data_IF_740030839297
#
_entry.id   IF_740030839297
#
_cell.length_a   1.000
_cell.length_b   1.000
_cell.length_c   1.000
_cell.angle_alpha   90.00
_cell.angle_beta   90.00
_cell.angle_gamma   90.00
#
_symmetry.space_group_name_H-M   'P 1'
#
loop_
_entity.id
_entity.type
_entity.pdbx_description
1 polymer ?
#
# COMPACT_ATOMS: atom_id res chain seq x y z
N UNK A 1 -54.21 28.02 -20.22
CA UNK A 1 -53.45 26.87 -19.76
C UNK A 1 -52.81 25.50 -20.66
N UNK A 2 -52.15 25.61 -21.39
CA UNK A 2 -51.51 24.25 -21.93
C UNK A 2 -50.31 24.55 -21.70
N UNK A 3 -49.51 25.54 -22.22
CA UNK A 3 -48.08 26.04 -22.02
C UNK A 3 -46.96 25.86 -21.48
N UNK A 4 -47.71 25.41 -19.96
CA UNK A 4 -46.30 24.94 -18.68
C UNK A 4 -45.54 23.42 -19.17
N UNK A 5 -46.45 22.68 -20.16
CA UNK A 5 -46.02 21.30 -19.35
C UNK A 5 -44.83 20.71 -21.09
N UNK A 6 -45.03 21.81 -22.15
CA UNK A 6 -44.16 21.58 -23.41
C UNK A 6 -42.80 21.98 -22.67
N UNK A 7 -42.49 23.41 -22.47
CA UNK A 7 -41.14 23.45 -21.92
C UNK A 7 -40.37 22.32 -21.05
N UNK A 8 -41.20 21.37 -20.24
CA UNK A 8 -40.69 20.97 -19.39
C UNK A 8 -39.88 19.34 -20.17
N UNK A 9 -40.70 19.41 -21.04
CA UNK A 9 -40.37 18.46 -22.53
C UNK A 9 -39.01 18.50 -22.87
N UNK A 10 -39.24 20.03 -23.49
CA UNK A 10 -38.28 20.26 -24.42
C UNK A 10 -36.17 20.83 -23.58
N UNK A 11 -36.92 20.90 -22.02
CA UNK A 11 -35.53 21.04 -21.56
C UNK A 11 -34.81 19.58 -21.24
N UNK A 12 -35.76 18.11 -21.13
CA UNK A 12 -35.12 17.47 -21.29
C UNK A 12 -34.30 16.53 -22.58
N UNK A 13 -35.48 17.36 -23.60
CA UNK A 13 -34.91 16.73 -25.19
C UNK A 13 -33.07 18.04 -25.29
N UNK A 14 -32.82 18.88 -24.62
CA UNK A 14 -31.97 19.63 -24.74
C UNK A 14 -30.41 19.18 -24.08
N UNK A 15 -30.92 18.72 -23.08
CA UNK A 15 -30.01 17.72 -22.21
C UNK A 15 -29.42 16.78 -22.94
N UNK A 16 -29.74 16.49 -23.76
CA UNK A 16 -29.72 14.86 -24.53
C UNK A 16 -28.49 15.14 -25.95
N UNK A 17 -28.78 16.31 -25.94
CA UNK A 17 -27.74 15.82 -27.82
C UNK A 17 -26.17 16.75 -27.60
N UNK A 18 -25.68 17.60 -26.92
CA UNK A 18 -24.23 17.89 -26.73
C UNK A 18 -23.62 16.91 -25.49
N UNK A 19 -24.01 15.66 -24.91
CA UNK A 19 -23.98 14.50 -23.95
C UNK A 19 -24.27 13.29 -24.66
N UNK A 20 -24.59 13.15 -26.54
CA UNK A 20 -25.15 11.75 -26.92
C UNK A 20 -22.91 11.76 -27.57
N UNK A 21 -22.78 12.53 -28.13
CA UNK A 21 -21.02 12.87 -28.54
C UNK A 21 -19.87 12.24 -28.14
N UNK A 22 -20.11 12.29 -26.28
CA UNK A 22 -18.71 12.01 -25.38
C UNK A 22 -19.31 10.76 -25.13
N UNK A 23 -20.67 9.75 -25.62
CA UNK A 23 -20.51 8.17 -25.33
C UNK A 23 -19.17 7.74 -25.81
N UNK A 24 -18.19 8.07 -26.53
CA UNK A 24 -17.17 7.36 -27.47
C UNK A 24 -15.96 6.78 -26.79
N UNK A 25 -15.94 7.56 -25.20
CA UNK A 25 -14.68 8.15 -24.32
C UNK A 25 -14.92 7.14 -23.02
N UNK A 26 -15.83 5.89 -22.77
CA UNK A 26 -15.47 5.33 -21.50
C UNK A 26 -16.59 5.83 -20.67
N UNK A 27 -16.82 7.16 -20.15
CA UNK A 27 -17.92 7.55 -19.22
C UNK A 27 -19.21 6.57 -18.88
N UNK A 28 -19.05 6.47 -17.62
CA UNK A 28 -20.03 6.12 -16.62
C UNK A 28 -20.74 7.03 -16.23
N UNK A 29 -22.12 6.72 -16.23
CA UNK A 29 -22.87 7.52 -15.58
C UNK A 29 -24.06 7.02 -14.51
N UNK A 30 -23.76 7.33 -12.98
CA UNK A 30 -24.85 6.57 -12.72
C UNK A 30 -25.38 7.71 -11.96
N UNK A 31 -26.96 8.19 -11.79
CA UNK A 31 -27.64 8.78 -11.22
C UNK A 31 -27.94 8.11 -9.67
N UNK A 32 -27.21 8.37 -8.91
CA UNK A 32 -26.91 8.02 -7.05
C UNK A 32 -27.80 8.58 -6.47
N UNK A 33 -28.75 8.18 -5.62
CA UNK A 33 -28.79 8.89 -3.99
C UNK A 33 -28.09 8.35 -3.16
N UNK A 34 -27.50 9.23 -2.61
CA UNK A 34 -26.89 9.00 -1.36
C UNK A 34 -27.58 9.19 0.07
N UNK A 35 -27.67 7.31 0.51
CA UNK A 35 -28.28 7.66 1.48
C UNK A 35 -27.71 7.86 2.96
N UNK A 36 -28.41 9.08 3.64
CA UNK A 36 -28.36 9.54 4.90
C UNK A 36 -28.82 7.86 5.89
N UNK A 37 -29.85 7.22 5.60
CA UNK A 37 -30.02 6.14 6.03
C UNK A 37 -30.02 4.60 4.84
N UNK A 38 -30.22 3.24 5.22
CA UNK A 38 -30.14 2.29 4.58
C UNK A 38 -29.34 2.01 3.61
N UNK A 39 -29.46 1.37 2.53
CA UNK A 39 -28.33 1.18 1.37
C UNK A 39 -28.20 1.81 0.13
N UNK A 40 -26.69 1.60 -0.73
CA UNK A 40 -26.77 2.24 -2.39
C UNK A 40 -27.98 2.00 -2.93
N UNK A 41 -28.79 0.91 -2.81
CA UNK A 41 -29.73 -0.23 -3.20
C UNK A 41 -31.10 -0.20 -2.71
N UNK A 42 -31.27 0.40 -1.68
CA UNK A 42 -32.76 1.18 -0.86
C UNK A 42 -32.27 1.68 -0.02
N UNK A 43 -31.83 3.28 -0.43
CA UNK A 43 -32.02 4.50 0.14
C UNK A 43 -33.21 4.67 1.41
N UNK A 44 -32.81 5.30 2.53
CA UNK A 44 -33.64 5.39 3.18
C UNK A 44 -33.82 7.14 3.17
N UNK A 45 -35.43 7.61 3.71
CA UNK A 45 -35.37 9.30 3.73
C UNK A 45 -34.17 9.74 4.19
N UNK A 46 -33.82 11.38 3.76
CA UNK A 46 -32.88 11.98 4.13
C UNK A 46 -31.77 12.07 3.70
N UNK A 47 -31.41 11.25 2.58
CA UNK A 47 -30.08 11.15 1.59
C UNK A 47 -29.80 12.43 1.08
N UNK A 48 -28.49 12.76 0.46
CA UNK A 48 -28.07 13.53 -0.48
C UNK A 48 -28.50 13.20 -1.61
N UNK A 49 -28.95 13.92 -2.76
CA UNK A 49 -29.13 13.44 -4.15
C UNK A 49 -27.98 14.22 -4.94
N UNK A 50 -26.72 13.51 -5.35
CA UNK A 50 -25.89 13.98 -6.02
C UNK A 50 -26.33 14.54 -7.47
N UNK A 51 -26.35 15.72 -8.06
CA UNK A 51 -26.53 15.93 -9.28
C UNK A 51 -26.00 14.62 -10.61
N UNK A 52 -24.90 14.70 -10.35
CA UNK A 52 -24.20 14.13 -11.15
C UNK A 52 -23.02 13.24 -10.08
N UNK A 53 -22.63 11.83 -10.76
CA UNK A 53 -21.61 10.97 -9.92
C UNK A 53 -20.56 10.40 -11.23
N UNK A 54 -19.43 11.35 -11.28
CA UNK A 54 -18.44 10.92 -12.15
C UNK A 54 -17.48 9.95 -12.12
N UNK A 55 -16.94 9.35 -12.53
CA UNK A 55 -16.21 8.44 -12.34
C UNK A 55 -15.54 8.37 -13.68
N UNK A 56 -14.07 8.91 -13.67
CA UNK A 56 -13.27 8.87 -14.68
C UNK A 56 -11.66 8.19 -14.82
N UNK A 57 -11.79 6.74 -14.00
CA UNK A 57 -10.56 5.72 -13.82
C UNK A 57 -9.79 6.23 -14.78
N UNK A 58 -9.73 5.81 -16.06
CA UNK A 58 -8.59 6.39 -17.08
C UNK A 58 -8.03 7.49 -17.03
N UNK A 59 -8.91 8.35 -17.04
CA UNK A 59 -8.60 10.30 -17.00
C UNK A 59 -7.94 10.43 -15.45
N UNK A 60 -7.58 9.39 -14.07
CA UNK A 60 -7.34 9.42 -13.30
C UNK A 60 -8.62 10.42 -11.83
N UNK A 61 -9.64 10.73 -12.76
CA UNK A 61 -10.74 11.36 -11.81
C UNK A 61 -11.02 10.32 -10.35
N UNK A 62 -11.29 10.48 -9.82
CA UNK A 62 -11.67 9.39 -8.19
C UNK A 62 -12.93 10.27 -8.15
N UNK A 63 -13.73 9.59 -8.50
CA UNK A 63 -15.69 9.56 -8.01
C UNK A 63 -15.68 10.87 -7.62
N UNK A 64 -16.22 11.88 -8.80
CA UNK A 64 -16.63 13.40 -8.40
C UNK A 64 -18.18 13.52 -7.98
N UNK A 65 -18.70 13.79 -6.74
CA UNK A 65 -20.13 14.37 -6.65
C UNK A 65 -19.96 15.59 -7.18
N UNK A 66 -20.92 15.95 -8.27
CA UNK A 66 -21.11 16.93 -8.96
C UNK A 66 -22.66 17.44 -8.93
N UNK A 67 -22.39 18.73 -8.05
CA UNK A 67 -23.42 19.98 -7.73
C UNK A 67 -23.59 21.11 -9.14
N UNK A 68 -24.52 20.65 -9.88
CA UNK A 68 -24.91 21.68 -10.93
C UNK A 68 -25.96 22.68 -10.14
N UNK A 69 -25.19 23.64 -9.72
CA UNK A 69 -26.34 24.57 -9.85
C UNK A 69 -26.38 26.23 -10.73
N UNK A 70 -27.83 26.51 -11.20
CA UNK A 70 -27.91 27.62 -12.13
C UNK A 70 -27.98 28.85 -11.65
N UNK A 71 -27.23 28.98 -10.65
CA UNK A 71 -27.69 30.14 -9.47
C UNK A 71 -28.66 30.34 -8.84
N UNK A 72 -29.31 29.84 -8.86
CA UNK A 72 -30.63 29.65 -8.39
C UNK A 72 -31.08 29.56 -6.60
N UNK A 73 -30.32 28.66 -6.03
CA UNK A 73 -29.60 28.68 -4.93
C UNK A 73 -28.95 29.22 -3.95
N UNK A 74 -29.37 29.67 -3.10
CA UNK A 74 -28.38 30.50 -1.71
C UNK A 74 -27.07 29.76 -1.48
N UNK A 75 -26.58 30.81 -0.97
CA UNK A 75 -25.21 29.69 0.15
C UNK A 75 -25.45 29.27 1.11
N UNK A 76 -26.33 29.22 1.41
CA UNK A 76 -27.06 28.56 3.24
C UNK A 76 -27.33 27.14 2.08
N UNK A 77 -28.35 27.67 1.56
CA UNK A 77 -28.43 26.04 0.47
C UNK A 77 -27.78 25.23 0.22
N UNK A 78 -26.66 25.64 -0.75
CA UNK A 78 -25.68 25.07 -0.88
C UNK A 78 -24.81 24.35 0.42
N UNK A 79 -24.63 25.27 1.41
CA UNK A 79 -24.31 24.38 2.54
C UNK A 79 -24.97 23.27 3.22
N UNK A 80 -25.95 23.58 3.34
CA UNK A 80 -26.54 22.38 3.74
C UNK A 80 -26.78 21.25 2.50
N UNK A 81 -26.70 21.00 1.39
CA UNK A 81 -25.98 19.99 0.58
C UNK A 81 -24.73 19.59 1.15
N UNK A 82 -23.98 20.39 1.33
CA UNK A 82 -22.58 19.71 1.51
C UNK A 82 -22.52 19.65 2.77
N UNK A 83 -23.32 19.58 4.17
CA UNK A 83 -23.62 19.30 4.99
C UNK A 83 -24.32 17.75 5.11
N UNK A 84 -25.47 17.35 4.36
CA UNK A 84 -25.50 15.96 3.92
C UNK A 84 -24.61 15.06 3.47
N UNK A 85 -24.10 15.70 2.21
CA UNK A 85 -22.88 14.98 1.85
C UNK A 85 -21.30 14.61 3.39
N UNK A 86 -21.32 15.78 4.06
CA UNK A 86 -20.39 15.62 5.03
C UNK A 86 -21.52 14.50 6.12
N UNK A 87 -22.31 14.09 6.24
CA UNK A 87 -22.74 13.00 7.27
C UNK A 87 -22.85 11.55 6.31
N UNK A 88 -22.84 11.91 5.28
CA UNK A 88 -22.74 10.51 4.35
C UNK A 88 -21.46 9.97 4.44
N UNK A 89 -20.31 11.17 4.01
CA UNK A 89 -18.83 10.57 4.18
C UNK A 89 -18.28 10.07 5.46
N UNK A 90 -19.08 10.56 6.61
CA UNK A 90 -18.59 9.81 7.96
C UNK A 90 -19.62 8.46 8.05
N UNK A 91 -20.75 7.96 6.71
CA UNK A 91 -21.07 7.29 7.86
C UNK A 91 -20.63 5.49 7.17
N UNK A 92 -19.93 4.64 8.17
CA UNK A 92 -19.42 3.37 8.30
C UNK A 92 -20.24 2.44 7.91
N UNK A 93 -19.79 1.61 7.44
CA UNK A 93 -20.38 -0.03 7.56
C UNK A 93 -19.56 -0.96 7.80
N UNK A 94 -20.03 -2.46 8.25
CA UNK A 94 -19.39 -3.57 8.64
C UNK A 94 -18.93 -3.86 7.06
N UNK A 95 -18.12 -4.25 6.89
CA UNK A 95 -17.62 -5.19 5.47
C UNK A 95 -17.55 -6.41 5.98
N UNK A 96 -17.43 -7.55 4.71
CA UNK A 96 -17.41 -8.83 4.65
C UNK A 96 -16.47 -9.57 5.86
N UNK A 97 -15.21 -8.57 6.25
CA UNK A 97 -14.26 -9.28 6.99
C UNK A 97 -14.73 -8.89 8.72
N UNK A 98 -15.98 -7.76 8.44
CA UNK A 98 -16.45 -7.99 10.17
C UNK A 98 -15.70 -6.19 10.42
N UNK A 99 -14.70 -5.30 9.51
CA UNK A 99 -14.26 -3.91 9.94
C UNK A 99 -15.38 -3.23 9.26
N UNK A 100 -15.19 -2.18 9.88
CA UNK A 100 -15.69 -1.08 9.93
C UNK A 100 -15.18 -0.09 8.70
N UNK A 101 -15.54 0.03 7.63
CA UNK A 101 -15.33 1.02 6.39
C UNK A 101 -15.96 2.03 5.84
N UNK A 102 -15.61 3.31 5.31
CA UNK A 102 -16.53 4.56 4.88
C UNK A 102 -17.58 3.80 3.91
N UNK A 103 -18.68 4.09 4.29
CA UNK A 103 -19.84 3.42 2.93
C UNK A 103 -19.75 3.65 1.55
N UNK A 104 -19.05 4.54 1.20
CA UNK A 104 -18.67 5.47 0.13
C UNK A 104 -17.66 4.39 -0.77
N UNK A 105 -16.50 3.73 -0.14
CA UNK A 105 -15.50 3.28 0.12
C UNK A 105 -15.48 2.30 -1.27
N UNK A 106 -16.82 1.48 -1.60
CA UNK A 106 -16.95 0.28 -2.66
C UNK A 106 -16.93 0.81 -3.68
N UNK A 107 -17.25 2.18 -3.80
CA UNK A 107 -17.29 3.15 -4.95
C UNK A 107 -16.49 4.04 -5.05
N UNK A 108 -15.56 4.15 -4.60
CA UNK A 108 -14.41 4.95 -4.79
C UNK A 108 -13.32 4.80 -4.30
N UNK A 109 -12.10 3.79 -4.63
CA UNK A 109 -10.84 4.24 -4.51
C UNK A 109 -9.61 5.55 -4.74
N UNK A 110 -9.55 6.11 -3.43
CA UNK A 110 -8.74 6.82 -3.26
C UNK A 110 -7.43 6.80 -4.13
N UNK A 111 -6.70 7.72 -4.53
CA UNK A 111 -5.52 7.82 -5.26
C UNK A 111 -4.18 7.08 -4.09
N UNK A 112 -3.55 6.27 -4.53
CA UNK A 112 -2.63 5.88 -3.58
C UNK A 112 -1.58 7.11 -2.79
N UNK A 113 -1.90 8.27 -3.41
CA UNK A 113 -0.77 9.65 -3.04
C UNK A 113 -1.67 9.86 -1.97
N UNK A 114 -3.26 9.62 -1.88
CA UNK A 114 -3.82 9.98 -0.67
C UNK A 114 -4.14 9.14 0.20
N UNK A 115 -4.36 9.75 1.23
CA UNK A 115 -4.87 8.48 2.65
C UNK A 115 -5.77 7.90 2.63
N UNK A 116 -5.90 7.16 1.81
CA UNK A 116 -7.19 5.94 2.00
C UNK A 116 -8.67 6.64 2.23
N UNK A 117 -8.80 5.70 3.75
CA UNK A 117 -10.06 5.85 3.98
C UNK A 117 -9.82 7.29 5.03
N UNK A 118 -9.14 7.74 4.99
CA UNK A 118 -9.13 8.92 5.78
C UNK A 118 -9.50 10.27 5.17
N UNK A 119 -9.58 10.41 3.71
CA UNK A 119 -9.59 11.83 2.80
C UNK A 119 -11.46 11.31 2.30
N UNK A 120 -11.78 12.42 2.88
CA UNK A 120 -13.71 12.12 2.35
C UNK A 120 -13.70 12.86 0.96
N UNK A 121 -14.88 12.37 -0.25
CA UNK A 121 -14.75 12.55 -1.07
C UNK A 121 -15.02 13.60 -1.48
N UNK A 122 -14.08 14.68 -2.79
CA UNK A 122 -14.45 15.98 -3.40
C UNK A 122 -15.68 15.77 -3.81
N UNK A 123 -16.00 16.94 -3.62
CA UNK A 123 -17.45 17.87 -4.39
C UNK A 123 -16.77 18.69 -5.24
N UNK A 124 -17.52 18.99 -6.12
CA UNK A 124 -17.31 19.49 -7.74
C UNK A 124 -18.67 20.30 -7.23
N UNK A 125 -18.59 21.82 -7.20
CA UNK A 125 -19.61 22.58 -8.14
C UNK A 125 -19.46 23.40 -9.14
N UNK A 126 -20.18 22.78 -9.59
CA UNK A 126 -20.21 23.33 -11.10
C UNK A 126 -21.49 24.53 -11.34
N UNK A 127 -21.55 25.59 -11.63
CA UNK A 127 -22.35 27.13 -11.58
C UNK A 127 -22.43 27.75 -12.82
N UNK A 128 -23.96 27.31 -13.11
CA UNK A 128 -24.08 27.80 -14.92
C UNK A 128 -24.78 28.93 -14.33
N UNK A 129 -24.01 30.13 -14.97
CA UNK A 129 -24.96 31.39 -14.95
C UNK A 129 -25.99 31.82 -15.51
N UNK A 130 -26.94 30.91 -15.52
CA UNK A 130 -28.46 31.51 -15.88
C UNK A 130 -29.40 32.10 -14.73
N UNK A 131 -29.50 32.00 -13.66
CA UNK A 131 -29.78 32.86 -12.39
C UNK A 131 -29.40 34.11 -11.56
N UNK A 132 -30.30 34.80 -10.93
CA UNK A 132 -29.78 36.07 -10.64
C UNK A 132 -29.13 35.95 -9.33
N UNK A 133 -28.16 34.89 -8.90
CA UNK A 133 -27.67 34.99 -7.98
C UNK A 133 -25.88 35.22 -8.04
N UNK A 134 -25.27 36.19 -7.47
CA UNK A 134 -23.65 36.91 -7.93
C UNK A 134 -22.59 35.74 -6.81
N UNK A 135 -22.30 34.75 -8.13
CA UNK A 135 -21.08 34.06 -7.74
C UNK A 135 -19.97 34.93 -7.34
N UNK A 136 -19.95 36.04 -7.21
CA UNK A 136 -18.34 36.88 -6.04
C UNK A 136 -18.97 37.30 -4.72
N UNK A 137 -20.35 36.79 -4.59
CA UNK A 137 -21.01 37.06 -3.21
C UNK A 137 -21.45 35.73 -2.49
N UNK A 138 -21.67 35.13 -3.36
CA UNK A 138 -22.82 32.94 -3.10
C UNK A 138 -20.82 32.25 -2.62
N UNK A 139 -19.54 32.40 -3.72
CA UNK A 139 -18.39 31.68 -3.46
C UNK A 139 -18.24 32.00 -1.94
N UNK A 140 -18.01 33.34 -1.45
CA UNK A 140 -17.06 33.90 -0.09
C UNK A 140 -18.24 33.52 0.73
N UNK A 141 -19.29 33.50 0.88
CA UNK A 141 -20.41 33.16 1.88
C UNK A 141 -20.24 32.04 2.21
N UNK A 142 -20.24 31.32 1.47
CA UNK A 142 -20.41 29.77 1.14
C UNK A 142 -19.02 28.78 1.77
N UNK A 143 -17.99 29.81 1.45
CA UNK A 143 -16.60 29.22 1.45
C UNK A 143 -16.91 29.45 3.51
N UNK A 144 -17.29 30.70 4.12
CA UNK A 144 -17.55 30.99 5.57
C UNK A 144 -18.32 29.92 6.46
N UNK A 145 -19.72 29.75 5.69
CA UNK A 145 -20.70 28.98 6.58
C UNK A 145 -20.64 27.38 6.39
N UNK A 146 -19.29 27.06 5.44
CA UNK A 146 -18.81 25.57 5.46
C UNK A 146 -17.00 25.20 6.00
N UNK A 147 -16.75 26.08 6.81
CA UNK A 147 -15.19 26.30 6.59
C UNK A 147 -14.95 24.90 7.19
N UNK A 148 -15.62 24.77 8.71
CA UNK A 148 -15.48 23.51 9.14
C UNK A 148 -15.59 21.80 8.20
N UNK A 149 -15.96 21.87 7.02
CA UNK A 149 -15.99 20.81 6.32
C UNK A 149 -15.25 20.59 5.72
N UNK A 150 -14.38 21.51 5.55
CA UNK A 150 -13.24 21.69 4.05
C UNK A 150 -11.63 22.29 4.51
N UNK A 151 -11.98 23.08 6.04
CA UNK A 151 -10.58 23.59 6.72
C UNK A 151 -9.24 22.28 7.08
N UNK A 152 -7.89 22.66 6.70
CA UNK A 152 -7.21 21.64 6.86
C UNK A 152 -6.30 22.06 7.87
N UNK A 153 -5.54 20.76 8.49
CA UNK A 153 -4.45 21.00 9.51
C UNK A 153 -3.78 21.48 8.45
N UNK A 154 -2.16 22.70 9.12
CA UNK A 154 -1.61 23.34 8.80
C UNK A 154 -0.24 22.13 9.70
N UNK A 155 0.42 21.50 8.85
CA UNK A 155 1.75 20.82 8.99
C UNK A 155 3.13 21.46 9.09
N UNK A 156 3.78 20.94 10.39
CA UNK A 156 5.84 21.46 9.96
C UNK A 156 5.93 21.29 8.88
N UNK A 157 5.75 20.82 8.38
CA UNK A 157 6.28 20.22 6.96
C UNK A 157 5.55 21.97 5.19
N UNK A 158 4.66 22.44 5.87
CA UNK A 158 4.53 23.40 5.52
C UNK A 158 3.08 23.09 3.95
N UNK A 159 2.59 21.73 4.30
CA UNK A 159 1.48 21.72 3.68
C UNK A 159 0.19 20.88 4.92
N UNK A 160 -0.70 21.01 3.93
CA UNK A 160 -1.81 20.74 4.75
C UNK A 160 -2.36 19.60 4.99
N UNK A 161 -2.93 19.32 6.26
CA UNK A 161 -3.39 17.63 6.13
C UNK A 161 -5.52 17.73 6.31
N UNK A 162 -5.93 16.92 5.27
CA UNK A 162 -7.04 16.90 4.87
C UNK A 162 -7.70 15.92 5.29
N UNK A 163 -7.41 15.15 6.44
CA UNK A 163 -8.63 13.77 6.81
C UNK A 163 -9.43 14.42 7.52
N UNK A 164 -10.68 13.54 6.87
CA UNK A 164 -12.11 13.94 7.34
C UNK A 164 -12.68 14.97 6.95
N UNK A 165 -11.69 15.91 6.21
CA UNK A 165 -12.20 17.02 5.47
C UNK A 165 -12.28 16.46 4.26
N UNK A 166 -13.52 17.34 3.46
CA UNK A 166 -13.89 17.66 2.49
C UNK A 166 -13.43 18.23 1.08
N UNK A 167 -12.48 17.94 0.16
CA UNK A 167 -11.83 18.92 -1.10
C UNK A 167 -13.07 19.63 -1.55
N UNK A 168 -13.64 20.49 -1.01
CA UNK A 168 -14.88 21.17 -2.36
C UNK A 168 -14.13 22.47 -3.32
N UNK A 169 -14.24 21.92 -4.31
CA UNK A 169 -13.80 22.47 -5.51
C UNK A 169 -15.03 23.24 -6.18
N UNK A 170 -15.07 24.68 -7.06
CA UNK A 170 -16.11 25.26 -7.71
C UNK A 170 -15.59 25.69 -8.94
N UNK A 171 -16.36 25.46 -9.75
CA UNK A 171 -16.05 26.13 -11.26
C UNK A 171 -17.26 26.63 -11.32
N UNK A 172 -17.10 27.51 -12.79
CA UNK A 172 -18.22 27.93 -13.61
C UNK A 172 -18.33 26.97 -15.09
N UNK A 173 -19.47 26.38 -15.44
CA UNK A 173 -19.78 25.78 -16.84
C UNK A 173 -19.39 26.34 -17.64
N UNK A 174 -19.27 27.88 -18.32
CA UNK A 174 -18.53 28.13 -19.11
C UNK A 174 -17.04 28.00 -19.39
N UNK A 175 -16.97 28.06 -17.96
CA UNK A 175 -14.89 27.73 -18.07
C UNK A 175 -14.59 26.82 -17.79
N UNK A 176 -15.42 25.73 -17.33
CA UNK A 176 -15.18 24.21 -17.84
C UNK A 176 -15.47 23.78 -19.11
N UNK A 177 -16.02 24.31 -20.05
CA UNK A 177 -16.53 24.04 -21.35
C UNK A 177 -15.62 24.50 -22.50
N UNK A 178 -14.94 25.80 -22.14
CA UNK A 178 -14.30 26.42 -22.80
C UNK A 178 -12.67 25.88 -22.51
N UNK A 179 -12.03 25.47 -21.39
CA UNK A 179 -10.74 24.85 -20.96
C UNK A 179 -10.47 23.54 -20.12
N UNK A 180 -12.06 22.66 -20.28
CA UNK A 180 -11.85 21.22 -19.80
C UNK A 180 -11.65 21.37 -18.34
N UNK A 181 -10.50 19.70 -18.23
CA UNK A 181 -10.66 19.67 -16.47
C UNK A 181 -8.92 20.09 -16.05
N UNK A 182 -8.36 20.05 -17.60
CA UNK A 182 -6.81 20.40 -17.42
C UNK A 182 -6.43 21.69 -16.91
N UNK A 183 -7.74 22.61 -17.85
CA UNK A 183 -7.36 24.28 -17.41
C UNK A 183 -6.69 24.88 -16.48
N UNK A 184 -6.83 25.91 -15.77
CA UNK A 184 -6.60 26.64 -14.33
C UNK A 184 -7.79 27.45 -14.02
N UNK A 185 -9.14 26.48 -14.04
CA UNK A 185 -10.88 27.10 -13.57
C UNK A 185 -11.07 26.46 -12.37
N UNK A 186 -10.23 25.92 -11.48
CA UNK A 186 -10.94 25.30 -10.54
C UNK A 186 -10.27 25.90 -9.26
N UNK A 187 -11.37 26.26 -8.54
CA UNK A 187 -10.82 26.98 -6.95
C UNK A 187 -11.60 25.82 -6.11
N UNK A 188 -10.17 25.89 -5.69
CA UNK A 188 -10.43 24.90 -4.57
C UNK A 188 -10.86 25.64 -3.18
N UNK A 189 -11.64 25.13 -2.05
CA UNK A 189 -11.63 25.52 -1.11
C UNK A 189 -10.89 26.07 0.15
N UNK A 190 -10.29 27.23 0.55
CA UNK A 190 -8.85 27.21 1.74
C UNK A 190 -7.99 27.35 0.70
N UNK A 191 -7.69 27.38 -0.93
CA UNK A 191 -6.73 28.24 -1.43
C UNK A 191 -7.28 29.09 -2.54
N UNK A 192 -6.63 30.48 -2.70
CA UNK A 192 -6.32 31.38 -3.75
C UNK A 192 -6.29 32.13 -4.84
N UNK A 193 -5.96 30.20 -5.51
CA UNK A 193 -6.05 30.48 -7.15
C UNK A 193 -6.23 29.72 -7.68
N UNK A 194 -6.80 29.92 -8.71
CA UNK A 194 -7.04 28.85 -9.89
C UNK A 194 -6.13 27.62 -10.28
N UNK A 195 -6.49 26.11 -9.74
CA UNK A 195 -5.85 25.14 -10.40
C UNK A 195 -6.48 24.01 -11.34
N UNK A 196 -5.92 22.85 -12.36
CA UNK A 196 -6.21 21.89 -12.48
C UNK A 196 -7.41 21.46 -11.63
N UNK A 197 -8.40 20.49 -12.19
CA UNK A 197 -9.26 19.62 -11.59
C UNK A 197 -8.14 18.77 -10.46
N UNK A 198 -7.68 17.98 -11.31
CA UNK A 198 -6.46 17.14 -10.78
C UNK A 198 -5.62 17.73 -9.82
N UNK A 199 -5.08 18.99 -9.65
CA UNK A 199 -4.70 19.84 -8.28
C UNK A 199 -5.46 19.92 -7.26
N UNK A 200 -6.68 20.58 -8.08
CA UNK A 200 -7.98 21.12 -7.04
C UNK A 200 -8.25 20.11 -5.98
N UNK A 201 -8.27 18.92 -6.96
CA UNK A 201 -8.93 17.94 -5.84
C UNK A 201 -7.88 17.17 -5.36
N UNK A 202 -6.93 17.05 -5.02
CA UNK A 202 -5.36 16.68 -4.56
C UNK A 202 -4.65 17.45 -3.58
N UNK A 203 -3.20 16.87 -3.07
CA UNK A 203 -2.64 17.52 -2.74
C UNK A 203 -0.76 17.87 -2.75
N UNK A 204 -0.69 18.05 -3.67
CA UNK A 204 0.72 17.91 -3.95
C UNK A 204 1.90 18.74 -3.25
N UNK A 205 1.54 19.66 -2.55
CA UNK A 205 2.31 19.39 -1.39
C UNK A 205 2.80 18.74 -0.34
N UNK A 206 1.86 17.85 0.26
CA UNK A 206 1.23 16.62 0.83
C UNK A 206 2.07 15.27 0.30
N UNK A 207 1.50 15.24 -1.18
CA UNK A 207 2.94 14.38 -2.03
C UNK A 207 4.06 14.74 -2.08
N UNK A 208 4.73 16.09 -2.30
CA UNK A 208 6.23 16.14 -2.28
C UNK A 208 6.82 16.08 -0.76
N UNK A 209 5.72 16.30 0.04
CA UNK A 209 6.31 15.65 1.37
C UNK A 209 6.53 14.84 1.71
N UNK A 210 5.68 13.49 1.41
CA UNK A 210 5.66 12.14 0.96
C UNK A 210 6.55 11.49 0.69
N UNK A 211 6.89 11.88 -0.87
CA UNK A 211 8.50 11.67 -1.54
C UNK A 211 9.62 12.24 -1.10
N UNK A 212 9.97 13.33 -0.17
CA UNK A 212 10.75 13.35 0.39
C UNK A 212 11.41 12.95 1.52
N UNK A 213 10.22 12.14 2.36
CA UNK A 213 10.19 11.20 3.53
C UNK A 213 10.29 9.98 3.07
N UNK A 214 10.04 9.58 1.65
CA UNK A 214 10.53 8.32 1.16
C UNK A 214 11.71 7.96 1.03
N UNK A 215 12.19 9.05 -0.01
CA UNK A 215 13.70 9.39 -0.52
C UNK A 215 14.75 9.20 0.69
N UNK A 216 14.54 10.01 2.21
CA UNK A 216 15.21 10.02 3.17
C UNK A 216 14.83 8.48 3.94
N UNK A 217 13.76 8.09 4.20
CA UNK A 217 13.72 6.70 4.52
C UNK A 217 14.72 5.43 3.55
N UNK A 218 14.79 5.62 2.36
CA UNK A 218 15.29 4.77 1.15
C UNK A 218 16.64 5.00 1.57
N UNK A 219 17.14 5.94 1.66
CA UNK A 219 18.68 6.50 1.53
C UNK A 219 19.26 5.88 2.91
N UNK A 220 18.96 6.12 4.62
CA UNK A 220 19.03 5.48 5.32
C UNK A 220 19.14 3.98 5.28
N UNK A 221 17.86 3.25 4.99
CA UNK A 221 18.03 2.07 4.67
C UNK A 221 19.29 1.15 3.75
N UNK A 222 19.70 2.16 2.76
CA UNK A 222 21.03 1.63 2.14
C UNK A 222 22.13 1.93 2.62
N UNK A 223 22.38 3.13 3.54
CA UNK A 223 23.30 3.51 4.59
C UNK A 223 23.26 2.25 6.02
N UNK A 224 22.75 1.76 6.20
CA UNK A 224 22.02 0.67 7.18
C UNK A 224 22.73 -0.22 6.79
N UNK A 225 22.32 -1.00 5.82
CA UNK A 225 22.37 -1.89 4.98
C UNK A 225 24.18 -2.09 4.47
N UNK A 226 24.93 -0.94 3.85
CA UNK A 226 26.23 -0.89 3.32
C UNK A 226 26.90 -1.03 5.35
N UNK A 227 26.93 -0.58 6.03
CA UNK A 227 27.18 -0.46 7.44
C UNK A 227 27.57 -1.76 8.12
N UNK A 228 25.95 -2.57 7.75
CA UNK A 228 25.88 -3.74 8.46
C UNK A 228 26.54 -4.69 7.26
N UNK A 229 26.90 -4.98 5.82
CA UNK A 229 27.62 -5.43 4.81
C UNK A 229 29.24 -5.19 5.44
N UNK A 230 29.52 -3.66 5.65
CA UNK A 230 31.15 -3.93 6.09
C UNK A 230 31.07 -4.42 7.68
N UNK A 231 30.58 -4.37 7.85
CA UNK A 231 30.20 -5.38 10.03
C UNK A 231 30.78 -6.51 9.52
N UNK A 232 30.20 -7.37 8.88
CA UNK A 232 29.73 -8.61 8.57
C UNK A 232 31.40 -9.16 7.70
N UNK A 233 31.74 -8.03 6.85
CA UNK A 233 32.79 -8.15 6.07
C UNK A 233 34.24 -8.27 7.02
N UNK A 234 34.31 -7.17 7.92
CA UNK A 234 35.26 -6.89 8.65
C UNK A 234 35.34 -8.75 10.23
N UNK A 235 34.01 -8.64 10.38
CA UNK A 235 33.84 -10.01 11.48
C UNK A 235 34.41 -11.22 10.25
N UNK A 236 34.05 -11.70 9.60
CA UNK A 236 34.29 -12.68 8.26
C UNK A 236 35.91 -12.69 8.20
N UNK A 237 36.49 -11.57 7.84
CA UNK A 237 37.81 -11.41 7.91
C UNK A 237 38.70 -11.47 9.22
N UNK A 238 38.05 -10.92 10.18
CA UNK A 238 38.55 -11.75 11.44
C UNK A 238 38.58 -13.07 12.00
N UNK A 239 37.42 -13.25 11.70
CA UNK A 239 37.23 -15.03 11.97
C UNK A 239 38.48 -15.75 10.83
N UNK A 240 38.09 -15.63 9.55
CA UNK A 240 39.10 -16.06 8.57
C UNK A 240 40.76 -15.97 9.52
N UNK A 241 41.08 -15.09 9.96
CA UNK A 241 42.41 -14.41 10.26
C UNK A 241 42.89 -15.59 11.86
N UNK A 242 42.20 -15.57 12.74
CA UNK A 242 41.65 -16.20 13.70
C UNK A 242 42.15 -17.75 13.49
N UNK A 243 40.84 -18.31 12.39
CA UNK A 243 40.84 -19.61 11.52
C UNK A 243 42.37 -20.00 11.46
N UNK A 244 43.23 -18.92 10.40
CA UNK A 244 44.09 -19.18 10.02
C UNK A 244 45.31 -19.07 10.97
N UNK A 245 45.04 -18.25 11.68
CA UNK A 245 46.03 -18.45 13.25
C UNK A 245 46.00 -19.97 13.84
N UNK A 246 45.08 -20.89 14.15
CA UNK A 246 44.92 -21.91 14.58
C UNK A 246 45.01 -23.02 13.14
N UNK A 247 45.94 -22.43 12.72
CA UNK A 247 45.78 -24.21 11.69
C UNK A 247 46.70 -25.03 12.47
N UNK A 248 46.49 -25.98 12.10
CA UNK A 248 47.07 -27.31 12.51
C UNK A 248 48.31 -27.33 11.83
N UNK A 249 49.42 -28.40 12.56
CA UNK A 249 50.99 -28.32 11.80
C UNK A 249 50.82 -30.16 12.10
N UNK A 250 51.47 -30.74 10.87
CA UNK A 250 51.67 -31.95 11.05
C UNK A 250 52.65 -32.56 12.56
N UNK A 251 52.43 -33.26 13.55
CA UNK A 251 53.24 -33.93 14.10
C UNK A 251 54.63 -34.31 13.68
N UNK A 252 54.13 -34.83 12.32
CA UNK A 252 55.34 -35.96 12.05
C UNK A 252 56.73 -34.94 11.15
N UNK A 253 55.96 -34.15 10.26
CA UNK A 253 56.95 -32.98 9.44
C UNK A 253 56.92 -31.51 10.11
N UNK A 254 56.05 -31.06 10.69
CA UNK A 254 55.65 -29.88 11.00
C UNK A 254 55.07 -28.95 10.39
N UNK A 255 55.15 -29.39 9.06
CA UNK A 255 54.62 -28.50 8.20
C UNK A 255 53.05 -28.41 8.72
N UNK A 256 52.61 -27.16 8.11
CA UNK A 256 50.82 -26.50 8.18
C UNK A 256 50.24 -27.43 7.02
N UNK A 257 48.97 -27.67 7.44
CA UNK A 257 48.07 -28.41 6.78
C UNK A 257 47.73 -27.63 5.56
N UNK A 258 47.49 -28.21 4.80
CA UNK A 258 46.99 -27.37 3.67
C UNK A 258 45.02 -27.09 3.58
N UNK A 259 44.98 -26.24 3.15
CA UNK A 259 43.17 -25.79 3.07
C UNK A 259 42.55 -26.86 3.24
N UNK A 260 42.66 -27.76 1.75
CA UNK A 260 41.95 -29.46 1.83
C UNK A 260 41.85 -30.06 2.82
N UNK A 261 43.26 -30.60 3.33
CA UNK A 261 43.25 -31.25 5.16
C UNK A 261 42.62 -30.13 6.38
N UNK A 262 42.87 -29.30 5.98
CA UNK A 262 42.15 -28.28 7.36
C UNK A 262 40.94 -28.54 6.99
N UNK A 263 39.65 -28.31 6.15
CA UNK A 263 38.56 -28.59 5.85
C UNK A 263 37.99 -29.97 6.29
N UNK A 264 38.81 -30.82 5.75
CA UNK A 264 39.09 -32.33 6.20
C UNK A 264 38.73 -32.80 7.50
N UNK A 265 39.68 -32.32 8.17
CA UNK A 265 39.84 -32.17 9.83
C UNK A 265 38.80 -31.82 10.51
N UNK A 266 37.92 -30.32 10.08
CA UNK A 266 37.29 -29.58 10.60
C UNK A 266 35.30 -30.49 10.64
N UNK A 267 35.50 -31.31 9.47
CA UNK A 267 34.26 -32.25 9.66
C UNK A 267 34.42 -33.27 10.29
N UNK A 268 35.57 -33.89 10.57
CA UNK A 268 35.41 -34.79 11.54
C UNK A 268 35.04 -34.92 13.04
N UNK A 269 35.62 -33.90 13.70
CA UNK A 269 35.08 -33.54 14.86
C UNK A 269 33.32 -33.34 15.01
N UNK A 270 32.41 -33.15 14.29
CA UNK A 270 31.43 -33.51 14.03
C UNK A 270 30.71 -34.59 13.59
N UNK A 271 31.11 -35.92 13.60
CA UNK A 271 30.47 -37.15 13.20
C UNK A 271 31.94 -38.43 12.74
N UNK A 272 31.70 -39.19 13.38
CA UNK A 272 32.70 -40.21 13.94
C UNK A 272 32.97 -41.16 12.45
N UNK A 273 34.42 -41.26 11.67
CA UNK A 273 34.40 -42.56 11.34
C UNK A 273 36.28 -42.32 12.22
N UNK A 274 36.40 -43.66 12.69
CA UNK A 274 37.34 -43.70 13.63
C UNK A 274 39.15 -43.69 12.95
N UNK A 275 39.30 -43.79 11.24
CA UNK A 275 39.80 -43.93 10.29
C UNK A 275 40.67 -42.69 10.36
N UNK A 276 40.33 -41.62 10.22
CA UNK A 276 41.35 -40.18 9.82
C UNK A 276 41.92 -40.04 11.66
N UNK A 277 43.35 -39.22 11.45
CA UNK A 277 43.88 -39.15 12.39
C UNK A 277 44.12 -37.35 12.29
N UNK A 278 43.45 -36.85 12.73
CA UNK A 278 43.31 -35.31 12.77
C UNK A 278 44.63 -34.52 12.90
N UNK A 279 45.68 -35.12 13.43
CA UNK A 279 47.53 -34.48 13.77
C UNK A 279 48.16 -34.85 12.54
N UNK A 280 47.72 -35.56 11.76
CA UNK A 280 49.05 -35.75 10.58
C UNK A 280 48.65 -35.03 9.04
N UNK A 281 49.58 -34.71 8.49
CA UNK A 281 48.74 -34.24 7.01
C UNK A 281 48.92 -35.39 6.09
N UNK A 282 48.13 -35.20 5.06
CA UNK A 282 47.47 -36.22 4.05
C UNK A 282 48.48 -37.26 3.32
N UNK A 283 49.48 -36.50 3.59
CA UNK A 283 51.00 -37.54 2.80
C UNK A 283 51.17 -38.82 4.26
N UNK A 284 51.23 -37.93 5.37
CA UNK A 284 51.35 -39.09 6.47
C UNK A 284 50.70 -39.52 7.04
N UNK A 285 49.34 -39.33 6.88
CA UNK A 285 47.93 -39.92 7.05
C UNK A 285 48.19 -41.47 6.37
N UNK A 286 48.23 -41.24 5.14
CA UNK A 286 48.27 -42.36 3.96
C UNK A 286 49.43 -42.85 3.81
N UNK A 287 50.53 -42.93 4.47
CA UNK A 287 51.91 -43.85 4.28
C UNK A 287 51.36 -44.15 5.67
N UNK A 288 50.95 -43.96 6.99
CA UNK A 288 50.53 -44.50 7.94
C UNK A 288 49.66 -45.70 7.98
N UNK A 289 48.66 -45.24 6.87
CA UNK A 289 47.51 -46.42 6.81
C UNK A 289 48.49 -47.55 5.97
N UNK A 290 48.88 -46.75 5.03
CA UNK A 290 49.82 -47.89 3.98
C UNK A 290 50.74 -48.76 5.10
N UNK A 291 51.47 -48.01 6.06
CA UNK A 291 52.38 -49.10 6.71
C UNK A 291 51.55 -49.92 7.89
N UNK A 292 50.21 -49.67 8.30
CA UNK A 292 49.62 -50.40 8.91
C UNK A 292 48.72 -51.14 8.26
N UNK A 293 48.19 -51.04 7.30
CA UNK A 293 47.83 -52.31 6.10
C UNK A 293 48.66 -53.59 6.43
N UNK A 294 50.46 -52.65 5.58
CA UNK A 294 51.53 -53.48 5.65
C UNK A 294 51.78 -54.67 6.94
N UNK A 295 51.63 -53.75 8.11
CA UNK A 295 51.82 -54.51 9.33
C UNK A 295 51.07 -55.67 10.17
N UNK A 296 49.66 -54.94 9.35
CA UNK A 296 48.87 -55.95 10.08
C UNK A 296 47.82 -56.47 8.97
N UNK A 297 47.94 -57.35 7.93
CA UNK A 297 47.23 -57.57 6.65
C UNK A 297 45.87 -58.20 6.99
N UNK A 298 44.90 -57.89 7.03
CA UNK A 298 43.52 -58.42 7.02
C UNK A 298 42.59 -57.52 8.39
N UNK A 299 43.28 -57.25 9.32
CA UNK A 299 42.23 -56.39 10.58
C UNK A 299 41.16 -55.15 10.12
N UNK A 300 41.07 -54.65 8.44
CA UNK A 300 39.90 -53.94 8.64
C UNK A 300 38.76 -55.00 7.99
N UNK A 301 38.76 -55.97 8.21
CA UNK A 301 37.65 -56.84 7.74
C UNK A 301 37.04 -57.15 8.60
N UNK A 302 37.97 -57.14 10.08
CA UNK A 302 37.51 -57.55 11.32
C UNK A 302 36.63 -56.48 12.33
N UNK A 303 36.46 -55.00 11.60
CA UNK A 303 35.72 -54.03 12.24
C UNK A 303 34.51 -54.05 11.47
N UNK A 304 34.47 -54.25 10.31
CA UNK A 304 33.38 -53.92 9.23
C UNK A 304 32.24 -55.11 9.59
N UNK A 305 32.71 -56.53 9.66
CA UNK A 305 32.26 -57.55 10.41
C UNK A 305 31.15 -57.83 11.74
N UNK A 306 31.64 -56.49 12.75
CA UNK A 306 31.79 -56.70 13.86
C UNK A 306 30.51 -55.82 13.94
N UNK A 307 29.99 -54.37 12.98
CA UNK A 307 29.33 -53.56 13.17
C UNK A 307 27.92 -54.22 12.33
N UNK A 308 28.01 -54.82 11.39
CA UNK A 308 26.78 -55.75 10.82
C UNK A 308 26.21 -57.06 11.64
N UNK A 309 27.18 -57.52 12.62
CA UNK A 309 26.89 -58.16 13.33
C UNK A 309 25.76 -57.78 14.71
N UNK A 310 25.71 -56.57 14.53
CA UNK A 310 24.70 -55.69 15.89
C UNK A 310 23.63 -55.32 15.37
N UNK A 311 23.07 -55.94 14.49
CA UNK A 311 21.80 -55.29 13.93
C UNK A 311 20.65 -56.32 14.81
N UNK A 312 20.03 -55.52 15.78
CA UNK A 312 19.20 -55.50 16.58
C UNK A 312 18.00 -56.25 15.99
N UNK A 313 17.38 -57.38 16.50
CA UNK A 313 15.82 -58.06 16.07
C UNK A 313 15.25 -57.35 15.87
N UNK A 314 13.99 -57.20 14.68
CA UNK A 314 12.62 -56.51 14.68
C UNK A 314 12.03 -57.14 15.84
N UNK A 315 11.49 -56.15 16.44
CA UNK A 315 10.21 -56.36 17.02
C UNK A 315 9.18 -55.68 16.42
N UNK A 316 8.52 -57.24 15.86
CA UNK A 316 6.96 -56.33 15.14
C UNK A 316 5.78 -56.15 16.54
N UNK A 317 4.80 -55.20 16.21
CA UNK A 317 3.59 -55.29 16.28
C UNK A 317 3.42 -55.54 18.04
N UNK A 318 2.29 -54.23 18.30
CA UNK A 318 1.45 -54.37 19.26
C UNK A 318 1.34 -53.09 20.03
N UNK A 319 0.15 -52.95 19.90
CA UNK A 319 -0.55 -51.69 20.86
C UNK A 319 -0.88 -50.48 20.93
N UNK A 320 -1.94 -49.46 20.28
CA UNK A 320 -3.27 -48.71 20.39
C UNK A 320 -2.61 -48.43 22.27
N UNK A 321 -2.58 -46.66 22.53
CA UNK A 321 -3.46 -45.96 23.50
C UNK A 321 -3.23 -44.67 23.83
N UNK A 322 -4.37 -43.86 24.18
CA UNK A 322 -4.69 -42.76 24.16
C UNK A 322 -4.13 -41.90 25.30
N UNK A 323 -3.67 -40.85 25.45
CA UNK A 323 -4.09 -39.92 26.14
C UNK A 323 -3.38 -38.70 26.99
N UNK A 324 -4.27 -37.36 26.87
CA UNK A 324 -3.74 -36.27 27.28
C UNK A 324 -2.98 -36.12 29.02
N UNK A 325 -2.21 -35.55 29.04
CA UNK A 325 -2.18 -34.58 30.47
C UNK A 325 -1.09 -33.33 30.34
N UNK A 326 -1.84 -32.22 30.26
CA UNK A 326 -1.00 -30.70 30.59
C UNK A 326 -0.77 -31.04 32.01
N UNK A 327 0.83 -30.09 32.49
CA UNK A 327 0.91 -28.95 32.90
C UNK A 327 1.44 -28.01 32.68
#
# INVERSE_FOLDING_TARGET
MPHRLAHRRALRYAQARPLQETRKHGLSEHGGSTPATGTWNAPGKGGAQAGILLTAPQDQVPLLFIEVDNYHETAEEIADKLEKHARFFRRKVKDTDGRERPMWRPRWTAPAAWSGDATYPPVLLVFNRIGECNPNRTIPRLRELTRHLWVGERQKGGHHHYDGRIPIVATGLKNLSQHGPTGPVFLRFGRDHMEPLREAIGNPRREAADARAREGTARAREEHRAKVQRAAREQAAKKAAEREACRPVCTDYGAEFTDERWKATERVVWGASPEFRPTLCGDCDRRFETDWEQAWPGEKHRHEERDQDQAVPEQKAGGTWLSRFRR
#
